data_IF_165284428321
#
_entry.id   IF_165284428321
#
_cell.length_a   1.000
_cell.length_b   1.000
_cell.length_c   1.000
_cell.angle_alpha   90.00
_cell.angle_beta   90.00
_cell.angle_gamma   90.00
#
_symmetry.space_group_name_H-M   'P 1'
#
loop_
_entity.id
_entity.type
_entity.pdbx_description
1 polymer ?
#
# COMPACT_ATOMS: atom_id res chain seq x y z
N UNK A 1 9.29 16.66 -9.75
CA UNK A 1 10.79 15.91 -9.26
C UNK A 1 11.79 15.53 -9.95
N UNK A 2 12.84 16.38 -9.58
CA UNK A 2 14.27 15.76 -10.14
C UNK A 2 14.20 14.25 -9.96
N UNK A 3 14.89 13.40 -10.83
CA UNK A 3 15.19 12.18 -10.24
C UNK A 3 16.01 11.99 -9.33
N UNK A 4 16.95 12.81 -9.01
CA UNK A 4 18.01 13.02 -8.04
C UNK A 4 17.42 13.24 -6.62
N UNK A 5 15.73 13.39 -6.59
CA UNK A 5 15.09 13.23 -4.98
C UNK A 5 14.50 12.24 -4.78
N UNK A 6 13.90 11.46 -6.01
CA UNK A 6 13.36 10.19 -5.80
C UNK A 6 14.14 9.08 -5.68
N UNK A 7 15.49 9.33 -6.05
CA UNK A 7 16.33 8.32 -5.81
C UNK A 7 17.34 8.79 -4.37
N UNK A 8 17.25 9.86 -3.27
CA UNK A 8 17.08 10.05 -2.39
C UNK A 8 16.05 9.27 -1.05
N UNK A 9 14.89 9.74 -1.75
CA UNK A 9 14.18 8.48 -1.19
C UNK A 9 14.06 7.04 -0.79
N UNK A 10 14.27 6.53 -2.25
CA UNK A 10 14.62 4.59 -2.16
C UNK A 10 15.98 4.68 -1.99
N UNK A 11 17.03 5.49 -1.78
CA UNK A 11 18.54 5.26 -1.09
C UNK A 11 18.44 5.23 -0.18
N UNK A 12 17.87 6.28 0.76
CA UNK A 12 17.81 6.06 2.50
C UNK A 12 16.71 5.35 2.75
N UNK A 13 15.52 4.68 2.47
CA UNK A 13 15.06 3.46 2.57
C UNK A 13 15.86 2.52 2.32
N UNK A 14 16.52 2.22 1.36
CA UNK A 14 17.47 1.10 1.41
C UNK A 14 18.30 0.66 2.36
N UNK A 15 18.61 1.82 2.96
CA UNK A 15 20.18 2.21 3.74
C UNK A 15 19.06 1.98 5.19
N UNK A 16 18.40 1.96 5.66
CA UNK A 16 17.46 2.34 6.90
C UNK A 16 17.06 1.00 7.35
N UNK A 17 16.11 0.33 5.84
CA UNK A 17 15.37 -0.41 6.30
C UNK A 17 15.76 -1.94 5.23
N UNK A 18 17.04 -1.83 5.11
CA UNK A 18 18.03 -3.05 4.79
C UNK A 18 17.09 -4.46 5.84
N UNK A 19 16.84 -5.29 4.25
CA UNK A 19 15.47 -6.64 4.48
C UNK A 19 16.59 -7.30 5.38
N UNK A 20 17.72 -7.62 4.94
CA UNK A 20 19.24 -8.56 5.61
C UNK A 20 19.18 -8.02 7.42
N UNK A 21 18.72 -6.80 7.99
CA UNK A 21 18.74 -6.32 9.13
C UNK A 21 17.36 -6.38 9.94
N UNK A 22 16.36 -5.73 8.67
CA UNK A 22 14.95 -5.89 9.49
C UNK A 22 14.14 -7.34 9.71
N UNK A 23 14.92 -8.44 8.82
CA UNK A 23 14.35 -9.86 9.03
C UNK A 23 14.70 -10.58 10.69
N UNK A 24 16.20 -9.83 11.55
CA UNK A 24 16.44 -10.28 12.35
C UNK A 24 15.73 -9.72 13.79
N UNK A 25 14.73 -8.14 13.96
CA UNK A 25 14.08 -7.66 14.43
C UNK A 25 12.82 -8.75 14.57
N UNK A 26 12.54 -7.95 15.91
CA UNK A 26 11.09 -8.39 16.55
C UNK A 26 10.34 -7.03 15.97
N UNK A 27 8.96 -7.75 16.86
CA UNK A 27 7.44 -6.84 15.63
C UNK A 27 7.77 -4.98 16.37
N UNK A 28 8.50 -4.90 17.69
CA UNK A 28 8.90 -3.95 18.22
C UNK A 28 9.87 -3.14 17.99
N UNK A 29 10.32 -3.31 17.66
CA UNK A 29 12.34 -3.44 16.81
C UNK A 29 11.65 -2.65 15.60
N UNK A 30 11.00 -3.42 14.75
CA UNK A 30 10.66 -3.10 13.04
C UNK A 30 9.74 -2.00 13.24
N UNK A 31 8.68 -1.65 14.23
CA UNK A 31 7.63 -0.61 14.74
C UNK A 31 8.54 0.78 14.81
N UNK A 32 9.71 0.41 15.83
CA UNK A 32 10.75 2.09 16.15
C UNK A 32 11.44 2.11 15.04
N UNK A 33 11.56 0.99 14.22
CA UNK A 33 12.59 1.56 12.92
C UNK A 33 11.73 2.29 11.78
N UNK A 34 10.35 1.65 11.60
CA UNK A 34 9.48 2.18 10.74
C UNK A 34 9.03 3.80 10.86
N UNK A 35 8.29 3.90 11.92
CA UNK A 35 8.33 4.95 12.94
C UNK A 35 9.47 6.32 12.64
N UNK A 36 10.82 5.61 13.28
CA UNK A 36 12.10 6.89 13.15
C UNK A 36 12.12 6.96 11.70
N UNK A 37 11.90 6.17 10.60
CA UNK A 37 11.75 6.61 8.94
C UNK A 37 11.12 7.06 8.34
N UNK A 38 10.15 6.63 8.95
CA UNK A 38 8.67 7.65 8.77
C UNK A 38 8.91 9.02 8.90
N UNK A 39 8.99 9.19 10.28
CA UNK A 39 9.26 10.89 11.15
C UNK A 39 10.38 11.64 9.90
N UNK A 40 11.59 11.52 9.49
CA UNK A 40 12.29 11.41 9.11
C UNK A 40 11.99 11.90 7.49
N UNK A 41 11.05 11.45 7.10
CA UNK A 41 10.74 11.61 5.60
C UNK A 41 10.01 12.46 5.54
N UNK A 42 8.82 12.37 6.24
CA UNK A 42 7.54 13.34 6.49
C UNK A 42 8.47 14.87 6.95
N UNK A 43 9.24 15.16 7.60
CA UNK A 43 9.56 16.25 8.36
C UNK A 43 10.27 16.68 6.64
N UNK A 44 11.29 15.83 5.80
CA UNK A 44 11.77 16.46 4.82
C UNK A 44 10.64 16.90 3.75
N UNK A 45 9.50 16.32 3.37
CA UNK A 45 8.19 16.89 2.73
C UNK A 45 8.31 18.23 3.22
N UNK A 46 8.06 17.97 4.74
CA UNK A 46 7.41 19.46 5.65
C UNK A 46 8.27 20.50 5.07
N UNK A 47 9.82 20.15 5.06
CA UNK A 47 11.02 21.62 4.65
C UNK A 47 10.91 21.44 2.96
N UNK A 48 10.38 20.87 2.32
CA UNK A 48 10.00 21.10 0.87
C UNK A 48 9.21 22.17 0.80
N UNK A 49 7.77 21.49 1.54
CA UNK A 49 6.87 22.44 1.46
C UNK A 49 6.93 23.71 1.72
N UNK A 50 7.42 24.13 2.86
CA UNK A 50 8.04 25.39 3.54
C UNK A 50 9.02 26.39 2.74
N UNK A 51 9.80 25.48 2.32
CA UNK A 51 10.83 25.87 1.00
C UNK A 51 10.35 26.68 -0.60
N UNK A 52 8.97 26.55 -0.37
CA UNK A 52 8.19 27.01 -1.40
C UNK A 52 7.62 26.24 -2.47
N UNK A 53 7.68 24.51 -2.29
CA UNK A 53 7.59 23.59 -2.74
C UNK A 53 5.85 23.10 -3.03
N UNK A 54 5.81 22.74 -4.27
CA UNK A 54 4.32 22.95 -5.00
C UNK A 54 3.62 21.74 -3.90
N UNK A 55 2.06 21.52 -3.91
CA UNK A 55 1.49 20.97 -2.91
C UNK A 55 1.26 18.90 -3.49
N UNK A 56 1.05 19.91 -4.98
CA UNK A 56 1.58 17.89 -6.07
C UNK A 56 2.28 17.60 -5.57
N UNK A 57 3.92 18.07 -5.28
CA UNK A 57 5.03 16.97 -5.35
C UNK A 57 4.79 16.64 -3.93
N UNK A 58 4.29 17.66 -2.85
CA UNK A 58 4.03 16.80 -1.46
C UNK A 58 2.90 15.74 -1.46
N UNK A 59 1.99 15.50 -1.88
CA UNK A 59 1.20 14.73 -2.04
C UNK A 59 1.55 13.75 -3.31
N UNK A 60 2.17 13.59 -4.04
CA UNK A 60 3.32 12.63 -4.75
C UNK A 60 4.06 11.96 -3.66
N UNK A 61 5.15 12.76 -2.88
CA UNK A 61 5.85 12.37 -1.95
C UNK A 61 6.08 11.16 -0.84
N UNK A 62 4.09 12.01 -0.51
CA UNK A 62 3.67 11.54 0.52
C UNK A 62 3.21 9.64 -0.41
N UNK A 63 3.21 9.39 -1.03
CA UNK A 63 2.25 8.39 -1.86
C UNK A 63 3.24 7.33 -2.20
N UNK A 64 4.11 7.87 -2.36
CA UNK A 64 6.13 7.55 -2.91
C UNK A 64 6.19 6.77 -1.40
N UNK A 65 6.69 7.10 -0.22
CA UNK A 65 6.57 7.23 0.99
C UNK A 65 6.13 5.85 1.87
N UNK A 66 4.65 6.17 1.71
CA UNK A 66 3.83 4.84 1.88
C UNK A 66 3.92 4.07 1.24
N UNK A 67 4.28 3.97 -0.30
CA UNK A 67 4.08 3.05 -0.80
C UNK A 67 5.77 2.11 -0.81
N UNK A 68 6.56 2.87 -0.54
CA UNK A 68 8.01 1.91 0.26
C UNK A 68 7.21 1.07 1.41
N UNK A 69 6.96 1.70 2.48
CA UNK A 69 6.91 1.29 3.35
C UNK A 69 5.76 -0.05 3.09
N UNK A 70 4.71 -0.03 2.68
CA UNK A 70 4.02 -1.12 2.39
C UNK A 70 4.51 -2.32 1.68
N UNK A 71 5.49 -1.55 0.85
CA UNK A 71 6.54 -2.51 0.01
C UNK A 71 7.22 -3.45 1.22
N UNK A 72 7.69 -3.05 2.58
CA UNK A 72 8.53 -3.40 3.18
C UNK A 72 7.73 -4.51 4.06
N UNK A 73 6.89 -3.86 4.19
CA UNK A 73 5.81 -4.56 5.30
C UNK A 73 4.71 -6.12 4.64
N UNK A 74 4.38 -5.93 3.52
CA UNK A 74 3.75 -6.65 2.40
C UNK A 74 5.38 -8.07 2.26
N UNK A 75 6.22 -7.62 1.84
CA UNK A 75 7.90 -8.75 1.69
C UNK A 75 7.86 -8.97 3.07
N UNK A 76 8.00 -8.43 4.73
CA UNK A 76 8.20 -9.22 5.81
C UNK A 76 7.48 -9.86 6.35
N UNK A 77 5.79 -9.75 5.49
CA UNK A 77 5.16 -10.50 5.71
C UNK A 77 4.82 -11.84 4.93
N UNK A 78 5.08 -11.81 3.65
CA UNK A 78 5.63 -13.19 2.75
C UNK A 78 6.46 -13.78 2.99
N UNK A 79 7.48 -13.61 3.85
CA UNK A 79 9.28 -14.05 4.35
C UNK A 79 8.52 -14.91 5.34
N UNK A 80 7.53 -14.61 6.26
CA UNK A 80 7.28 -15.50 7.39
C UNK A 80 6.15 -16.28 6.42
N UNK A 81 5.82 -16.61 5.62
CA UNK A 81 4.99 -18.00 5.33
C UNK A 81 5.77 -18.79 4.63
N UNK A 82 6.88 -19.29 5.04
CA UNK A 82 7.57 -20.29 4.69
C UNK A 82 7.27 -20.94 3.22
N UNK A 83 7.60 -19.47 2.04
CA UNK A 83 7.74 -19.69 0.98
C UNK A 83 6.82 -19.94 0.22
N UNK A 84 5.23 -20.17 0.93
CA UNK A 84 4.07 -20.30 0.12
C UNK A 84 3.40 -18.65 -0.03
N UNK A 85 3.78 -17.65 -1.06
CA UNK A 85 3.06 -16.63 -1.06
C UNK A 85 1.72 -16.63 -0.94
N UNK A 86 1.12 -16.00 -0.03
CA UNK A 86 -0.46 -15.86 -0.16
C UNK A 86 -0.69 -15.36 -1.37
N UNK A 87 -2.01 -15.74 -1.91
CA UNK A 87 -2.18 -15.28 -3.42
C UNK A 87 -3.38 -13.55 -3.07
N UNK A 88 -2.74 -13.21 -2.85
CA UNK A 88 -3.20 -11.41 -2.36
C UNK A 88 -2.36 -10.80 -2.99
N UNK A 89 -3.22 -9.83 -3.84
CA UNK A 89 -2.29 -9.05 -4.66
C UNK A 89 -3.44 -7.63 -3.97
N UNK A 90 -1.73 -6.61 -3.26
CA UNK A 90 -2.36 -5.23 -2.52
C UNK A 90 -2.27 -4.27 -3.63
N UNK A 91 -3.34 -3.54 -3.54
CA UNK A 91 -4.42 -2.88 -4.69
C UNK A 91 -3.97 -1.49 -4.09
N UNK A 92 -3.97 -0.22 -4.55
CA UNK A 92 -4.00 1.26 -4.25
C UNK A 92 -5.35 1.36 -5.09
N UNK A 93 -6.19 2.07 -4.23
CA UNK A 93 -7.89 2.50 -4.86
C UNK A 93 -7.47 4.31 -4.11
N UNK A 94 -8.61 4.82 -4.74
CA UNK A 94 -8.74 6.21 -4.65
C UNK A 94 -7.39 7.11 -5.00
N UNK A 95 -7.45 8.11 -4.15
CA UNK A 95 -6.31 8.81 -4.19
C UNK A 95 -5.08 8.50 -3.81
N UNK A 96 -4.97 7.68 -3.20
CA UNK A 96 -3.51 6.67 -3.39
C UNK A 96 -3.03 6.12 -4.45
N UNK A 97 -4.62 5.47 -5.47
CA UNK A 97 -4.64 4.99 -6.69
C UNK A 97 -4.00 5.69 -7.36
N UNK A 98 -4.37 6.96 -7.48
CA UNK A 98 -3.54 8.13 -8.26
C UNK A 98 -2.45 8.53 -8.29
N UNK A 99 -1.88 7.50 -7.15
CA UNK A 99 -0.31 7.82 -6.27
C UNK A 99 0.12 9.80 -5.62
N UNK A 100 -1.47 9.87 -5.66
CA UNK A 100 -1.38 10.96 -4.73
C UNK A 100 -1.78 10.78 -3.41
N UNK A 101 -1.23 11.61 -1.80
CA UNK A 101 -1.74 11.26 -0.45
C UNK A 101 -1.86 12.62 -0.22
N UNK A 102 -3.08 13.51 0.46
CA UNK A 102 -2.93 14.72 1.10
C UNK A 102 -2.46 14.51 2.53
N UNK A 103 -2.23 15.21 3.26
CA UNK A 103 -1.90 15.20 4.69
C UNK A 103 -3.20 14.78 5.20
N UNK A 104 -2.82 14.30 5.97
CA UNK A 104 -4.55 13.73 7.07
C UNK A 104 -5.32 12.47 6.17
N UNK A 105 -5.08 12.83 5.06
CA UNK A 105 -5.81 11.54 4.08
C UNK A 105 -5.72 9.94 4.69
N UNK A 106 -6.77 8.76 4.76
CA UNK A 106 -6.92 7.78 4.64
C UNK A 106 -6.10 7.39 3.89
N UNK A 107 -5.48 6.00 4.03
CA UNK A 107 -4.49 4.94 2.85
C UNK A 107 -5.59 4.04 2.54
N UNK A 108 -6.20 4.08 1.06
CA UNK A 108 -7.42 3.17 0.74
C UNK A 108 -6.29 1.53 0.37
N UNK A 109 -6.74 0.90 0.48
CA UNK A 109 -6.16 -0.27 -0.27
C UNK A 109 -7.34 -1.38 -0.39
N UNK A 110 -7.12 -2.34 -1.27
CA UNK A 110 -7.75 -3.19 -1.26
C UNK A 110 -6.75 -4.58 -1.29
N UNK A 111 -7.13 -5.62 -1.08
CA UNK A 111 -6.53 -7.04 -0.57
C UNK A 111 -7.49 -8.31 -1.66
N UNK A 112 -6.80 -8.07 -3.05
CA UNK A 112 -7.59 -8.45 -4.08
C UNK A 112 -6.79 -9.99 -3.77
N UNK A 113 -7.96 -11.03 -3.56
CA UNK A 113 -7.64 -12.59 -3.45
C UNK A 113 -9.10 -13.23 -4.41
N UNK A 114 -8.31 -14.68 -5.00
CA UNK A 114 -9.04 -14.98 -5.61
C UNK A 114 -10.61 -15.57 -5.04
N UNK A 115 -10.22 -16.16 -4.00
CA UNK A 115 -11.70 -16.37 -3.46
C UNK A 115 -12.26 -15.42 -2.00
N UNK A 116 -11.92 -14.31 -2.61
CA UNK A 116 -12.11 -13.26 -1.31
C UNK A 116 -12.13 -13.17 -0.06
N UNK A 117 -13.07 -12.67 1.19
CA UNK A 117 -12.79 -12.36 2.50
C UNK A 117 -13.11 -14.18 3.08
N UNK A 118 -13.75 -14.32 2.17
CA UNK A 118 -14.73 -15.68 2.83
C UNK A 118 -14.37 -17.08 2.75
N UNK A 119 -13.65 -16.72 1.47
CA UNK A 119 -12.62 -17.75 1.08
C UNK A 119 -10.70 -17.86 1.10
N UNK A 120 -10.71 -16.85 2.75
CA UNK A 120 -9.30 -16.58 2.48
C UNK A 120 -8.30 -17.48 2.97
N UNK A 121 -7.44 -17.92 2.81
CA UNK A 121 -6.24 -19.16 3.81
C UNK A 121 -5.87 -18.47 5.21
N UNK A 122 -5.36 -18.74 5.61
CA UNK A 122 -5.63 -18.69 7.72
C UNK A 122 -4.05 -17.77 6.91
N UNK A 123 -3.57 -18.24 6.54
CA UNK A 123 -1.99 -17.80 6.40
C UNK A 123 -1.80 -16.38 5.41
N UNK A 124 -2.91 -15.55 4.30
CA UNK A 124 -3.50 -14.78 3.72
C UNK A 124 -3.95 -14.08 4.50
N UNK A 125 -5.37 -14.50 5.51
CA UNK A 125 -5.85 -13.05 6.38
C UNK A 125 -4.42 -13.11 7.83
N UNK A 126 -3.85 -13.85 8.09
CA UNK A 126 -2.23 -13.15 8.83
C UNK A 126 -1.17 -12.57 8.23
N UNK A 127 -1.31 -12.17 7.14
CA UNK A 127 -0.15 -11.40 6.55
C UNK A 127 -0.81 -10.52 5.93
N UNK A 128 -2.59 -9.89 6.00
CA UNK A 128 -3.22 -9.12 5.92
C UNK A 128 -3.03 -8.07 7.01
N UNK A 129 -3.68 -8.98 8.26
CA UNK A 129 -3.46 -8.48 9.68
C UNK A 129 -2.19 -7.89 10.02
N UNK A 130 -1.02 -8.42 9.97
CA UNK A 130 0.34 -8.21 10.02
C UNK A 130 0.67 -6.45 9.48
N UNK A 131 -0.08 -6.50 8.03
CA UNK A 131 0.30 -5.18 7.31
C UNK A 131 -0.48 -3.63 7.97
N UNK A 132 -2.02 -4.39 8.03
CA UNK A 132 -2.79 -3.60 8.69
C UNK A 132 -2.53 -2.76 10.03
N UNK A 133 -2.30 -3.85 10.98
CA UNK A 133 -1.75 -3.45 12.51
C UNK A 133 -0.43 -2.57 12.48
N UNK A 134 0.24 -3.16 11.50
CA UNK A 134 2.01 -2.20 11.35
C UNK A 134 1.27 -0.74 10.93
N UNK A 135 0.60 -0.39 9.99
CA UNK A 135 -0.39 0.56 9.22
C UNK A 135 -0.61 1.34 10.65
N UNK A 136 -1.85 0.73 11.54
CA UNK A 136 -2.18 1.33 12.28
C UNK A 136 -1.01 1.68 13.68
N UNK A 137 -0.50 1.24 14.12
CA UNK A 137 0.40 1.54 15.11
C UNK A 137 1.51 2.64 14.36
N UNK A 138 2.07 2.66 13.09
CA UNK A 138 2.60 3.59 12.55
C UNK A 138 1.77 5.03 12.67
N UNK A 139 0.35 4.79 12.70
CA UNK A 139 -0.61 6.20 12.99
C UNK A 139 -1.38 6.62 11.75
N UNK A 140 -1.35 5.83 10.73
CA UNK A 140 -1.94 5.72 9.45
C UNK A 140 -3.57 5.33 9.51
N UNK A 141 -4.32 6.26 9.03
CA UNK A 141 -5.66 5.64 8.93
C UNK A 141 -5.90 4.91 7.49
N UNK A 142 -6.59 3.67 7.71
CA UNK A 142 -6.22 2.97 6.95
C UNK A 142 -7.88 2.37 5.90
N UNK A 143 -8.62 2.93 5.08
CA UNK A 143 -9.39 2.01 4.65
C UNK A 143 -8.96 0.89 3.64
N UNK A 144 -9.67 -0.25 4.19
CA UNK A 144 -9.39 -1.78 2.98
C UNK A 144 -10.52 -2.17 3.00
N UNK A 145 -10.34 -2.88 2.44
CA UNK A 145 -11.28 -4.21 2.05
C UNK A 145 -10.51 -5.69 1.32
N UNK A 146 -10.98 -6.50 1.99
CA UNK A 146 -10.41 -8.01 1.02
C UNK A 146 -11.75 -8.47 -0.15
N UNK A 147 -11.16 -8.39 -1.23
CA UNK A 147 -12.59 -9.00 -2.05
C UNK A 147 -12.00 -10.10 -3.10
N UNK A 148 -13.03 -10.65 -3.79
CA UNK A 148 -12.41 -11.53 -4.98
C UNK A 148 -13.07 -10.53 -6.04
N UNK A 149 -12.77 -11.12 -7.45
CA UNK A 149 -12.71 -9.99 -8.75
C UNK A 149 -14.18 -9.60 -8.66
N UNK A 150 -15.06 -10.82 -8.41
CA UNK A 150 -16.53 -10.75 -7.99
C UNK A 150 -17.24 -9.76 -7.29
N UNK A 151 -16.01 -10.42 -6.19
CA UNK A 151 -17.26 -9.35 -5.22
C UNK A 151 -16.77 -7.89 -5.41
N UNK A 152 -15.89 -7.29 -5.73
CA UNK A 152 -15.17 -6.06 -6.61
C UNK A 152 -16.56 -5.75 -7.71
N UNK A 153 -16.67 -6.48 -8.45
CA UNK A 153 -17.84 -5.79 -9.56
C UNK A 153 -18.80 -5.89 -8.96
N UNK A 154 -19.44 -6.47 -7.89
CA UNK A 154 -20.79 -6.64 -7.36
C UNK A 154 -20.74 -4.98 -6.44
N UNK A 155 -19.83 -5.15 -5.80
CA UNK A 155 -19.46 -3.86 -4.48
C UNK A 155 -19.48 -2.57 -5.46
N UNK A 156 -18.94 -2.83 -6.95
CA UNK A 156 -18.49 -1.35 -8.02
C UNK A 156 -20.07 -0.45 -8.66
N UNK A 157 -20.54 -2.13 -8.99
CA UNK A 157 -22.25 -1.62 -9.91
C UNK A 157 -23.31 -1.20 -8.67
N UNK A 158 -22.81 -1.97 -6.97
CA UNK A 158 -24.10 -0.96 -6.30
C UNK A 158 -23.56 0.40 -5.61
N UNK A 159 -22.02 0.42 -5.87
CA UNK A 159 -21.94 2.03 -5.32
C UNK A 159 -20.48 2.65 -6.12
N UNK A 160 -21.19 4.16 -6.14
CA UNK A 160 -20.34 4.93 -7.09
C UNK A 160 -18.97 5.50 -6.84
N UNK A 161 -18.87 5.29 -5.62
CA UNK A 161 -17.26 5.85 -4.40
C UNK A 161 -16.59 4.43 -4.86
N UNK A 162 -17.26 3.48 -4.76
CA UNK A 162 -16.00 2.20 -5.00
C UNK A 162 -15.69 2.11 -6.62
N UNK A 163 -17.10 2.35 -7.69
CA UNK A 163 -16.57 2.15 -8.45
C UNK A 163 -15.68 3.00 -9.25
N UNK A 164 -15.83 4.35 -8.67
CA UNK A 164 -14.82 5.80 -8.72
C UNK A 164 -13.28 5.29 -8.68
N UNK A 165 -13.26 4.73 -7.15
CA UNK A 165 -12.03 4.26 -6.63
C UNK A 165 -11.15 2.92 -6.99
N UNK A 166 -12.28 1.77 -7.95
CA UNK A 166 -11.35 1.35 -8.97
C UNK A 166 -11.21 1.60 -10.10
N UNK A 167 -11.59 2.69 -11.26
CA UNK A 167 -11.01 3.51 -12.24
C UNK A 167 -9.89 3.71 -11.79
N UNK A 168 -9.78 4.43 -10.36
CA UNK A 168 -8.37 4.78 -10.53
C UNK A 168 -7.09 3.78 -9.41
N UNK A 169 -7.79 2.87 -9.47
CA UNK A 169 -6.89 1.35 -8.74
C UNK A 169 -5.13 1.62 -9.45
N UNK A 170 -4.71 1.53 -8.58
CA UNK A 170 -2.99 0.60 -8.83
C UNK A 170 -3.08 -0.46 -7.84
N UNK A 171 -2.25 -1.29 -9.36
CA UNK A 171 -1.41 -2.41 -8.09
C UNK A 171 -0.32 -2.00 -7.63
N UNK A 172 -0.06 -2.35 -6.56
CA UNK A 172 1.55 -2.51 -5.76
C UNK A 172 2.05 -3.45 -5.95
N UNK A 173 1.58 -4.66 -5.50
CA UNK A 173 2.28 -5.89 -4.79
C UNK A 173 1.21 -7.12 -4.83
N UNK A 174 1.86 -8.33 -5.88
CA UNK A 174 1.24 -9.60 -5.89
C UNK A 174 1.16 -9.70 -7.28
N UNK A 175 -0.15 -10.60 -7.55
CA UNK A 175 -0.09 -11.26 -9.01
C UNK A 175 -0.81 -10.39 -10.42
N UNK A 176 -0.03 -9.96 -11.15
CA UNK A 176 -0.70 -8.51 -11.93
C UNK A 176 -1.71 -9.49 -12.57
N UNK A 177 -1.48 -10.79 -12.89
CA UNK A 177 -2.68 -11.80 -13.61
C UNK A 177 -4.26 -11.48 -13.31
N UNK A 178 -3.91 -11.47 -11.84
CA UNK A 178 -5.42 -11.26 -11.43
C UNK A 178 -5.81 -9.98 -10.98
N UNK A 179 -4.69 -9.46 -11.09
CA UNK A 179 -5.45 -7.66 -11.01
C UNK A 179 -5.70 -7.47 -12.40
N UNK A 180 -5.10 -7.90 -13.69
CA UNK A 180 -5.26 -7.67 -14.73
C UNK A 180 -6.83 -7.99 -15.38
N UNK A 181 -6.65 -9.49 -14.60
CA UNK A 181 -8.24 -10.27 -14.83
C UNK A 181 -9.29 -8.87 -13.77
N UNK A 182 -9.25 -8.81 -12.85
CA UNK A 182 -10.27 -7.69 -12.02
C UNK A 182 -10.30 -6.35 -13.07
N UNK A 183 -9.25 -5.83 -13.60
CA UNK A 183 -9.69 -4.10 -14.54
C UNK A 183 -10.09 -4.70 -15.65
N UNK A 184 -10.33 -5.95 -16.29
CA UNK A 184 -10.69 -6.93 -17.43
C UNK A 184 -12.16 -7.24 -17.64
N UNK A 185 -12.46 -7.23 -16.33
CA UNK A 185 -14.10 -7.46 -15.65
C UNK A 185 -14.69 -6.54 -14.98
N UNK A 186 -14.15 -5.78 -14.45
CA UNK A 186 -15.14 -4.17 -14.36
C UNK A 186 -14.81 -3.31 -15.26
N UNK A 187 -14.14 -3.16 -16.44
CA UNK A 187 -14.08 -2.50 -17.67
C UNK A 187 -15.85 -3.24 -18.60
N UNK A 188 -15.40 -4.45 -18.78
CA UNK A 188 -16.94 -5.07 -18.89
C UNK A 188 -18.11 -5.10 -18.66
N UNK A 189 -18.09 -4.76 -16.66
CA UNK A 189 -19.48 -4.97 -16.17
C UNK A 189 -19.84 -4.05 -15.64
N UNK A 190 -19.14 -2.70 -15.30
CA UNK A 190 -19.27 -1.42 -14.78
C UNK A 190 -19.08 -0.12 -15.29
N UNK A 191 -17.98 -0.18 -16.32
CA UNK A 191 -18.52 0.55 -17.41
C UNK A 191 -19.17 0.73 -18.52
#
# INVERSE_FOLDING_TARGET
MSNAQLQSLSAHAKQRLDRKKTAKLNREDKLELYRRFLKTEEHRILLYHRSGGSGKRVTKRRADLIEILLKHLYMDATDSSEGKFPEVTLVAIGGFGRGNLNPCSDVDLLFLHPKGAKGLPKEAAQMIESVLYMLYDCGFKVGHAVRSIKETIIEANSDNRTKSSIIESRMLFGDESLYDSMLNDFYKSCI
#
